data_IF_005474997612
#
_entry.id   IF_005474997612
#
_cell.length_a   1.000
_cell.length_b   1.000
_cell.length_c   1.000
_cell.angle_alpha   90.00
_cell.angle_beta   90.00
_cell.angle_gamma   90.00
#
_symmetry.space_group_name_H-M   'P 1'
#
loop_
_entity.id
_entity.type
_entity.pdbx_description
1 polymer ?
#
# COMPACT_ATOMS: atom_id res chain seq x y z
N UNK A 1 4.49 9.12 67.18
CA UNK A 1 4.58 9.83 65.68
C UNK A 1 5.23 8.98 65.09
N UNK A 2 4.43 8.37 64.01
CA UNK A 2 5.43 7.99 62.75
C UNK A 2 4.31 6.86 62.34
N UNK A 3 3.21 7.00 61.62
CA UNK A 3 3.21 6.19 60.32
C UNK A 3 4.15 6.66 59.36
N UNK A 4 3.88 6.40 58.32
CA UNK A 4 5.33 6.13 57.09
C UNK A 4 6.35 5.33 57.45
N UNK A 5 5.70 4.03 56.74
CA UNK A 5 5.94 3.19 55.62
C UNK A 5 5.19 1.71 55.45
N UNK A 6 3.97 1.96 55.59
CA UNK A 6 2.98 0.90 55.06
C UNK A 6 3.27 0.44 53.70
N UNK A 7 4.58 0.15 52.76
CA UNK A 7 4.82 -0.60 51.66
C UNK A 7 4.12 -1.34 51.12
N UNK A 8 3.34 -0.87 50.49
CA UNK A 8 2.13 -1.45 50.11
C UNK A 8 2.81 -2.17 48.37
N UNK A 9 3.40 -2.24 48.75
CA UNK A 9 3.91 -4.22 48.07
C UNK A 9 2.90 -5.08 47.77
N UNK A 10 1.36 -3.90 47.36
CA UNK A 10 0.36 -5.20 46.70
C UNK A 10 0.77 -5.31 45.28
N UNK A 11 1.47 -6.36 44.98
CA UNK A 11 0.61 -7.13 43.54
C UNK A 11 -0.25 -6.15 42.96
N UNK A 12 0.81 -5.91 41.62
CA UNK A 12 -0.43 -5.23 40.27
C UNK A 12 -0.61 -6.77 39.94
N UNK A 13 -1.28 -7.62 40.76
CA UNK A 13 -2.22 -9.02 40.64
C UNK A 13 -3.22 -8.46 39.71
N UNK A 14 -2.63 -8.08 38.71
CA UNK A 14 -3.84 -8.06 37.21
C UNK A 14 -5.37 -8.16 37.73
N UNK A 15 -5.80 -6.99 37.75
CA UNK A 15 -7.03 -6.98 38.55
C UNK A 15 -7.91 -7.03 37.07
N UNK A 16 -9.17 -7.85 36.85
CA UNK A 16 -9.53 -8.53 35.97
C UNK A 16 -9.75 -6.66 34.83
N UNK A 17 -10.19 -5.75 35.61
CA UNK A 17 -10.44 -4.62 34.81
C UNK A 17 -8.88 -4.22 33.89
N UNK A 18 -7.66 -3.98 34.46
CA UNK A 18 -6.72 -4.01 34.04
C UNK A 18 -5.98 -4.75 32.97
N UNK A 19 -6.22 -6.27 33.45
CA UNK A 19 -6.60 -7.25 31.66
C UNK A 19 -7.51 -6.75 30.86
N UNK A 20 -8.30 -6.65 30.87
CA UNK A 20 -9.50 -6.04 29.74
C UNK A 20 -8.98 -4.52 29.19
N UNK A 21 -8.41 -4.11 30.02
CA UNK A 21 -7.81 -2.68 29.62
C UNK A 21 -6.88 -3.00 28.78
N UNK A 22 -6.02 -3.88 29.37
CA UNK A 22 -4.55 -4.11 28.32
C UNK A 22 -5.21 -4.94 27.26
N UNK A 23 -5.92 -5.68 26.84
CA UNK A 23 -6.78 -6.62 25.92
C UNK A 23 -7.34 -5.43 25.10
N UNK A 24 -8.09 -4.37 25.41
CA UNK A 24 -8.54 -3.15 24.39
C UNK A 24 -7.64 -2.81 23.76
N UNK A 25 -6.54 -2.43 24.71
CA UNK A 25 -5.33 -1.58 23.71
C UNK A 25 -4.55 -2.09 22.43
N UNK A 26 -4.67 -3.28 22.98
CA UNK A 26 -3.62 -4.38 22.00
C UNK A 26 -4.61 -4.84 20.60
N UNK A 27 -5.88 -4.73 20.63
CA UNK A 27 -7.17 -5.07 19.99
C UNK A 27 -7.16 -4.16 19.07
N UNK A 28 -6.88 -2.71 19.36
CA UNK A 28 -7.00 -1.46 18.72
C UNK A 28 -5.56 -0.95 18.37
N UNK A 29 -4.63 -1.27 19.06
CA UNK A 29 -3.48 -1.13 18.12
C UNK A 29 -2.95 -2.40 17.00
N UNK A 30 -3.73 -3.43 17.65
CA UNK A 30 -3.37 -4.37 15.96
C UNK A 30 -4.30 -4.04 14.87
N UNK A 31 -5.53 -3.46 15.14
CA UNK A 31 -6.67 -2.80 13.70
C UNK A 31 -6.08 -1.75 13.59
N UNK A 32 -5.39 -0.89 14.35
CA UNK A 32 -4.67 0.47 13.70
C UNK A 32 -3.39 0.24 13.01
N UNK A 33 -2.68 -1.13 13.31
CA UNK A 33 -1.49 -1.78 12.15
C UNK A 33 -1.88 -2.11 10.99
N UNK A 34 -3.25 -3.00 10.82
CA UNK A 34 -4.03 -3.50 9.45
C UNK A 34 -4.31 -2.56 9.18
N UNK A 35 -4.67 -1.10 9.16
CA UNK A 35 -5.31 -0.31 8.75
C UNK A 35 -4.57 0.23 7.66
N UNK A 36 -2.79 0.94 8.59
CA UNK A 36 -1.74 1.36 7.95
C UNK A 36 -1.09 0.58 6.94
N UNK A 37 -0.67 -0.40 7.18
CA UNK A 37 -0.93 -1.78 6.06
C UNK A 37 -1.33 -1.65 4.98
N UNK A 38 -2.61 -1.96 5.41
CA UNK A 38 -3.38 -1.43 4.11
C UNK A 38 -3.44 -0.25 3.20
N UNK A 39 -3.51 0.72 3.78
CA UNK A 39 -3.46 1.96 3.30
C UNK A 39 -2.30 2.19 2.48
N UNK A 40 -1.11 1.35 3.34
CA UNK A 40 0.60 1.71 2.30
C UNK A 40 0.36 1.01 1.25
N UNK A 41 0.11 -0.26 1.28
CA UNK A 41 -0.06 -1.33 0.51
C UNK A 41 -0.90 -1.05 -0.95
N UNK A 42 -2.41 -0.08 -0.56
CA UNK A 42 -2.65 0.16 -1.89
C UNK A 42 -2.30 1.33 -2.52
N UNK A 43 -1.61 2.30 -1.87
CA UNK A 43 -0.34 3.18 -2.34
C UNK A 43 0.46 2.56 -3.11
N UNK A 44 1.38 1.86 -2.57
CA UNK A 44 2.38 0.92 -3.17
C UNK A 44 1.60 0.38 -4.42
N UNK A 45 0.84 -0.22 -4.35
CA UNK A 45 0.06 -1.39 -5.72
C UNK A 45 0.02 0.10 -6.74
N UNK A 46 -0.66 0.94 -6.67
CA UNK A 46 -1.15 1.88 -7.47
C UNK A 46 0.48 2.52 -8.51
N UNK A 47 0.88 2.88 -7.09
CA UNK A 47 2.70 3.66 -7.75
C UNK A 47 3.18 2.79 -8.55
N UNK A 48 3.17 1.56 -8.03
CA UNK A 48 3.73 0.22 -9.18
C UNK A 48 3.27 0.11 -10.71
N UNK A 49 1.80 0.12 -10.72
CA UNK A 49 0.85 0.42 -11.81
C UNK A 49 1.34 1.67 -12.55
N UNK A 50 1.48 2.83 -11.77
CA UNK A 50 1.82 4.09 -12.88
C UNK A 50 3.28 4.07 -13.25
N UNK A 51 4.39 3.67 -12.61
CA UNK A 51 5.60 3.92 -12.96
C UNK A 51 5.56 2.71 -14.33
N UNK A 52 5.03 1.21 -14.10
CA UNK A 52 4.67 0.52 -14.87
C UNK A 52 4.05 1.14 -16.49
N UNK A 53 3.20 1.68 -16.01
CA UNK A 53 2.60 2.77 -17.32
C UNK A 53 3.26 3.68 -18.11
N UNK A 54 4.19 4.48 -16.89
CA UNK A 54 5.21 5.41 -17.59
C UNK A 54 6.68 5.01 -18.54
N UNK A 55 6.64 3.77 -17.84
CA UNK A 55 8.06 3.03 -18.48
C UNK A 55 7.46 2.35 -20.05
N UNK A 56 5.95 1.82 -20.32
CA UNK A 56 5.69 2.34 -21.39
C UNK A 56 5.54 3.24 -22.31
N UNK A 57 4.85 4.16 -22.13
CA UNK A 57 5.01 5.48 -22.97
C UNK A 57 6.16 5.96 -23.16
N UNK A 58 7.34 6.33 -22.22
CA UNK A 58 8.32 6.76 -22.44
C UNK A 58 9.37 6.06 -23.50
N UNK A 59 9.57 4.24 -23.26
CA UNK A 59 10.27 3.22 -23.94
C UNK A 59 9.46 3.73 -25.36
N UNK A 60 8.33 4.29 -25.86
CA UNK A 60 7.67 4.74 -27.09
C UNK A 60 8.29 5.63 -27.67
N UNK A 61 8.30 6.88 -26.70
CA UNK A 61 8.57 8.02 -27.42
C UNK A 61 10.20 8.51 -27.40
N UNK A 62 10.72 7.63 -26.61
CA UNK A 62 12.09 8.10 -26.74
C UNK A 62 12.84 6.44 -27.04
N UNK A 63 13.01 5.68 -27.66
CA UNK A 63 13.88 5.06 -28.43
C UNK A 63 15.02 4.51 -27.34
N UNK A 64 14.96 4.29 -26.09
CA UNK A 64 15.76 3.70 -25.22
C UNK A 64 15.92 2.58 -25.05
N UNK A 65 17.24 1.92 -25.41
CA UNK A 65 17.65 0.68 -25.60
C UNK A 65 16.95 -0.05 -24.50
N UNK A 66 18.08 -1.21 -24.42
CA UNK A 66 18.16 -2.38 -22.97
C UNK A 66 18.58 -2.00 -21.72
N UNK A 67 19.62 -0.92 -22.04
CA UNK A 67 20.26 -0.61 -21.16
C UNK A 67 19.48 0.67 -20.00
N UNK A 68 17.91 0.96 -20.72
CA UNK A 68 17.31 1.98 -19.53
C UNK A 68 16.86 1.56 -18.19
N UNK A 69 16.70 0.50 -18.29
CA UNK A 69 15.99 -0.10 -17.25
C UNK A 69 17.07 0.01 -15.97
N UNK A 70 18.15 -0.77 -16.32
CA UNK A 70 19.59 -0.66 -15.40
C UNK A 70 19.96 0.70 -15.11
N UNK A 71 20.27 1.61 -15.68
CA UNK A 71 20.36 3.17 -15.73
C UNK A 71 19.53 3.84 -14.31
N UNK A 72 17.64 3.30 -14.70
CA UNK A 72 16.91 3.75 -13.88
C UNK A 72 16.76 2.77 -12.79
N UNK A 73 17.06 1.60 -12.44
CA UNK A 73 17.50 0.64 -11.23
C UNK A 73 18.51 1.15 -10.31
N UNK A 74 19.78 2.08 -11.31
CA UNK A 74 20.81 2.32 -10.24
C UNK A 74 20.15 4.03 -9.87
N UNK A 75 19.82 4.71 -10.81
CA UNK A 75 19.19 6.15 -10.12
C UNK A 75 18.69 6.44 -9.09
N UNK A 76 17.41 5.00 -9.31
CA UNK A 76 16.55 4.99 -8.03
C UNK A 76 17.18 4.14 -6.91
N UNK A 77 18.16 3.64 -6.88
CA UNK A 77 18.59 2.60 -6.21
C UNK A 77 19.61 3.96 -5.13
N UNK A 78 20.29 4.84 -6.09
CA UNK A 78 21.18 5.90 -5.07
C UNK A 78 20.14 7.04 -4.41
N UNK A 79 18.77 7.42 -5.28
CA UNK A 79 18.47 8.36 -4.28
C UNK A 79 17.38 7.66 -3.39
N UNK A 80 17.07 6.45 -3.56
CA UNK A 80 16.16 5.79 -2.25
C UNK A 80 17.09 4.53 -2.05
N UNK A 81 18.30 4.85 -0.60
CA UNK A 81 19.08 3.56 -0.34
C UNK A 81 18.31 3.33 0.88
N UNK A 82 18.25 1.73 0.92
CA UNK A 82 17.36 0.76 1.60
C UNK A 82 15.77 0.71 1.49
N UNK A 83 14.97 0.91 -0.06
CA UNK A 83 14.20 0.83 -0.19
C UNK A 83 14.30 -0.33 -1.30
N UNK A 84 13.51 -1.28 -0.87
CA UNK A 84 13.32 -2.80 -1.81
C UNK A 84 12.24 -2.40 -3.21
N UNK A 85 12.62 -2.14 -3.95
CA UNK A 85 11.67 -2.07 -5.31
C UNK A 85 12.25 -1.72 -6.58
N UNK A 86 12.79 -1.18 -6.61
CA UNK A 86 13.84 -0.54 -7.90
C UNK A 86 14.87 -1.23 -8.79
N UNK A 87 14.84 -2.72 -8.47
CA UNK A 87 15.32 -3.40 -8.98
C UNK A 87 15.33 -4.00 -10.35
N UNK A 88 15.93 -4.08 -11.58
CA UNK A 88 15.49 -4.21 -13.08
C UNK A 88 14.77 -5.09 -13.28
N UNK A 89 14.72 -6.11 -12.39
CA UNK A 89 13.75 -7.31 -12.59
C UNK A 89 12.25 -7.09 -11.86
N UNK A 90 12.00 -5.83 -10.84
CA UNK A 90 11.07 -5.15 -10.40
C UNK A 90 10.62 -4.46 -11.04
N UNK A 91 11.34 -3.51 -11.83
CA UNK A 91 10.85 -2.29 -12.69
C UNK A 91 10.54 -3.41 -14.27
N UNK A 92 10.85 -4.33 -14.91
CA UNK A 92 10.03 -5.35 -15.81
C UNK A 92 8.91 -6.05 -15.18
N UNK A 93 8.30 -6.09 -13.95
CA UNK A 93 7.86 -6.66 -13.35
C UNK A 93 6.22 -5.35 -13.44
N UNK A 94 7.09 -3.90 -13.05
CA UNK A 94 5.76 -3.08 -12.48
C UNK A 94 5.20 -2.69 -14.00
N UNK A 95 6.08 -2.51 -15.69
CA UNK A 95 5.54 -3.04 -16.76
C UNK A 95 5.15 -3.87 -17.21
N UNK A 96 5.11 -5.25 -16.91
CA UNK A 96 4.40 -5.73 -17.15
C UNK A 96 3.12 -6.28 -16.64
N UNK A 97 3.43 -5.66 -15.39
CA UNK A 97 1.86 -5.01 -14.35
C UNK A 97 0.77 -4.03 -14.87
N UNK A 98 1.51 -3.05 -15.24
CA UNK A 98 0.38 -1.97 -16.12
C UNK A 98 0.15 -2.72 -17.83
N UNK A 99 1.52 -3.33 -18.24
CA UNK A 99 0.99 -3.84 -19.90
C UNK A 99 -0.53 -5.00 -19.59
N UNK A 100 -0.61 -5.58 -18.72
CA UNK A 100 -1.42 -6.48 -18.88
C UNK A 100 -2.67 -6.22 -17.50
N UNK A 101 -2.97 -4.88 -16.73
CA UNK A 101 -4.23 -4.83 -16.08
C UNK A 101 -4.38 -3.07 -16.03
N UNK A 102 -4.71 -2.64 -16.84
CA UNK A 102 -5.05 -1.67 -17.58
C UNK A 102 -6.14 -0.83 -16.87
N UNK A 103 -5.60 0.22 -15.66
CA UNK A 103 -7.08 0.58 -15.04
C UNK A 103 -7.54 1.30 -15.56
N UNK A 104 -8.59 1.32 -15.86
CA UNK A 104 -9.94 1.82 -16.50
C UNK A 104 -11.08 1.62 -15.99
N UNK A 105 -12.24 1.94 -16.52
CA UNK A 105 -13.84 1.77 -16.48
C UNK A 105 -13.65 0.36 -17.08
N UNK A 106 -14.61 -0.12 -16.20
CA UNK A 106 -15.30 -1.97 -16.40
C UNK A 106 -15.20 -1.93 -17.74
N UNK A 107 -14.99 -3.03 -18.62
CA UNK A 107 -14.86 -2.92 -19.75
C UNK A 107 -17.06 -2.83 -20.55
N UNK A 108 -17.62 -3.20 -19.45
CA UNK A 108 -18.84 -3.38 -19.44
C UNK A 108 -19.56 -1.58 -19.73
N UNK A 109 -18.32 -0.79 -19.01
CA UNK A 109 -18.75 0.68 -19.11
C UNK A 109 -18.35 1.41 -19.84
N UNK A 110 -17.29 0.30 -20.93
CA UNK A 110 -16.99 0.95 -22.04
C UNK A 110 -18.10 1.05 -23.14
N UNK A 111 -19.05 0.23 -23.09
CA UNK A 111 -19.84 -0.17 -24.13
C UNK A 111 -21.02 1.02 -24.72
N UNK A 112 -21.11 0.99 -25.81
CA UNK A 112 -21.62 2.41 -26.32
C UNK A 112 -23.00 2.44 -26.27
N UNK A 113 -23.67 1.13 -26.17
CA UNK A 113 -25.18 1.29 -25.61
C UNK A 113 -25.25 1.29 -24.37
N UNK A 114 -24.26 0.93 -23.18
CA UNK A 114 -24.52 1.13 -21.61
C UNK A 114 -25.15 2.80 -21.45
N UNK A 115 -24.99 3.82 -22.07
CA UNK A 115 -25.73 5.01 -22.24
C UNK A 115 -26.65 5.65 -22.23
N UNK A 116 -27.28 4.12 -23.08
CA UNK A 116 -28.93 4.38 -22.87
C UNK A 116 -29.57 3.23 -22.13
N UNK A 117 -29.02 2.00 -21.59
CA UNK A 117 -29.53 0.94 -20.45
C UNK A 117 -29.75 1.67 -19.04
N UNK A 118 -29.18 2.49 -18.19
CA UNK A 118 -29.62 3.46 -17.49
C UNK A 118 -30.07 4.53 -17.50
N UNK A 119 -31.10 4.79 -18.86
CA UNK A 119 -31.88 6.41 -18.24
C UNK A 119 -32.93 5.73 -18.36
N UNK A 120 -33.47 4.31 -18.55
CA UNK A 120 -34.52 3.57 -18.69
C UNK A 120 -35.06 3.05 -17.27
N UNK A 121 -34.07 2.79 -16.19
CA UNK A 121 -34.33 2.53 -15.34
C UNK A 121 -34.88 3.88 -14.17
N UNK A 122 -35.64 4.44 -14.05
CA UNK A 122 -36.32 5.03 -13.17
C UNK A 122 -37.15 4.50 -12.58
N UNK A 123 -36.53 3.58 -11.12
CA UNK A 123 -37.89 2.90 -10.20
C UNK A 123 -37.09 3.87 -8.79
#
# INVERSE_FOLDING_TARGET
MSKILEKKEDSLTLDKNYRNFLVDIKERLCKAQVRAALAVNVELVQFYWQVGADLIEKQKAYQWGEGFLTQLSHDMREVFPGIQGFSVTNLKRMRRFALHYPIGPQAVAQLPYIKYIWHDREC
#
